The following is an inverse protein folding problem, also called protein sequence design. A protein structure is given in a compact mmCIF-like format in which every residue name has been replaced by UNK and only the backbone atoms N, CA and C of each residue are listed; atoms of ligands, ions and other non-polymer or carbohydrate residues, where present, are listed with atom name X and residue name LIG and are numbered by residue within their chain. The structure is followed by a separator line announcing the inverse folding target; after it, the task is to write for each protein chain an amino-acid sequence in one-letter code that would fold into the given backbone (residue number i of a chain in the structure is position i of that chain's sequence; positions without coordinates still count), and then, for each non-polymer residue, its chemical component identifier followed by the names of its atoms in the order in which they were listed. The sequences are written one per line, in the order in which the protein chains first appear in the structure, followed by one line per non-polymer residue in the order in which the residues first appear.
data_IF_205121184433
#
_entry.id   IF_205121184433
#
_cell.length_a   1.000
_cell.length_b   1.000
_cell.length_c   1.000
_cell.angle_alpha   90.00
_cell.angle_beta   90.00
_cell.angle_gamma   90.00
#
_symmetry.space_group_name_H-M   'P 1'
#
loop_
_entity.id
_entity.type
_entity.pdbx_description
1 polymer ?
#
# COMPACT_ATOMS: atom_id res chain seq x y z
N UNK A 1 -21.68 -14.67 16.18
CA UNK A 1 -20.10 -14.58 15.83
C UNK A 1 -19.28 -13.54 15.86
N UNK A 2 -18.08 -13.64 16.80
CA UNK A 2 -17.35 -12.54 17.01
C UNK A 2 -16.13 -12.35 15.75
N UNK A 3 -16.27 -11.51 15.38
CA UNK A 3 -14.22 -10.84 14.73
C UNK A 3 -13.63 -10.24 15.64
N UNK A 4 -12.46 -10.86 15.82
CA UNK A 4 -11.63 -10.16 16.39
C UNK A 4 -11.08 -9.14 15.88
N UNK A 5 -10.51 -9.22 14.10
CA UNK A 5 -9.87 -8.65 13.85
C UNK A 5 -10.20 -8.97 12.00
N UNK A 6 -10.32 -7.50 11.06
CA UNK A 6 -9.91 -7.67 9.74
C UNK A 6 -8.73 -7.20 9.39
N UNK A 7 -8.31 -8.27 8.22
CA UNK A 7 -6.96 -8.46 7.96
C UNK A 7 -6.94 -8.38 6.20
N UNK A 8 -6.34 -7.17 5.59
CA UNK A 8 -6.36 -6.87 3.94
C UNK A 8 -5.14 -7.90 4.03
N UNK A 9 -5.29 -8.99 2.69
CA UNK A 9 -4.23 -9.68 2.62
C UNK A 9 -3.82 -9.81 1.23
N UNK A 10 -2.60 -9.26 1.40
CA UNK A 10 -2.05 -8.92 -0.02
C UNK A 10 -0.94 -9.93 -0.49
N UNK A 11 -0.51 -10.48 -1.66
CA UNK A 11 0.40 -11.44 -1.60
C UNK A 11 1.79 -11.00 -2.89
N UNK A 12 2.84 -11.71 -2.17
CA UNK A 12 4.07 -11.05 -2.45
C UNK A 12 4.87 -12.33 -3.20
N UNK A 13 5.47 -11.83 -4.22
CA UNK A 13 6.68 -12.75 -5.03
C UNK A 13 7.92 -12.74 -4.09
N UNK A 14 8.34 -11.50 -3.82
CA UNK A 14 9.24 -11.49 -2.34
C UNK A 14 8.81 -10.53 -1.24
N UNK A 15 8.11 -11.35 -0.11
CA UNK A 15 7.36 -11.20 1.29
C UNK A 15 8.32 -9.77 1.98
N UNK A 16 9.79 -10.02 2.13
CA UNK A 16 10.77 -9.43 2.99
C UNK A 16 10.92 -8.09 2.37
N UNK A 17 10.59 -7.76 0.71
CA UNK A 17 10.54 -6.56 -0.22
C UNK A 17 8.82 -6.03 -0.15
N UNK A 18 7.90 -6.61 0.09
CA UNK A 18 6.79 -6.08 0.46
C UNK A 18 6.61 -5.61 1.73
N UNK A 19 6.92 -6.31 2.76
CA UNK A 19 6.82 -5.99 4.38
C UNK A 19 7.76 -4.61 4.60
N UNK A 20 9.02 -4.49 3.77
CA UNK A 20 10.22 -3.07 3.79
C UNK A 20 9.46 -2.48 2.76
N UNK A 21 8.61 -2.35 1.83
CA UNK A 21 7.51 -1.63 1.30
C UNK A 21 6.93 -1.03 1.81
N UNK A 22 5.44 -1.66 2.64
CA UNK A 22 4.58 -1.03 3.65
C UNK A 22 4.86 -0.09 4.72
N UNK A 23 6.29 -1.48 5.44
CA UNK A 23 7.16 -0.49 6.90
C UNK A 23 7.40 1.13 6.31
N UNK A 24 8.16 0.69 5.41
CA UNK A 24 9.47 2.30 5.39
C UNK A 24 8.32 3.71 4.42
N UNK A 25 7.44 3.38 3.42
CA UNK A 25 6.89 4.04 2.43
C UNK A 25 5.55 5.00 3.85
N UNK A 26 4.71 4.32 4.74
CA UNK A 26 3.78 4.43 5.38
C UNK A 26 3.54 4.32 6.87
N UNK A 27 4.80 4.10 7.59
CA UNK A 27 5.17 4.44 8.75
C UNK A 27 4.99 2.57 9.72
N UNK A 28 4.50 1.47 9.09
CA UNK A 28 4.18 0.55 9.31
C UNK A 28 5.06 -0.12 10.56
N UNK A 29 3.62 -0.96 11.54
CA UNK A 29 4.84 -1.33 12.36
C UNK A 29 4.66 -3.09 12.39
N UNK A 30 5.56 -4.14 11.79
CA UNK A 30 5.89 -5.36 11.49
C UNK A 30 5.34 -6.27 12.96
N UNK A 31 4.78 -7.04 13.07
CA UNK A 31 3.94 -7.36 13.74
C UNK A 31 4.05 -9.01 13.81
N UNK A 32 4.64 -9.87 12.80
CA UNK A 32 4.86 -11.13 13.35
C UNK A 32 5.59 -10.92 10.89
N UNK A 33 6.51 -12.00 11.44
CA UNK A 33 6.96 -11.73 10.31
C UNK A 33 7.64 -13.94 9.72
N UNK A 34 7.45 -13.67 8.43
CA UNK A 34 7.44 -15.59 8.24
C UNK A 34 7.22 -15.01 6.82
N UNK A 35 8.13 -16.71 6.05
CA UNK A 35 8.24 -16.53 4.54
C UNK A 35 6.19 -16.92 3.93
N UNK A 36 5.72 -17.30 4.97
CA UNK A 36 4.30 -18.13 4.32
C UNK A 36 3.24 -16.89 5.06
N UNK A 37 3.13 -16.12 5.67
CA UNK A 37 2.78 -14.95 6.47
C UNK A 37 3.02 -13.95 7.31
N UNK A 38 2.94 -13.11 6.81
CA UNK A 38 3.16 -11.83 7.85
C UNK A 38 2.57 -10.52 7.98
N UNK A 39 2.66 -9.66 8.95
CA UNK A 39 1.78 -8.81 9.54
C UNK A 39 2.08 -7.38 9.18
N UNK A 40 2.04 -6.51 8.89
CA UNK A 40 2.14 -5.11 9.29
C UNK A 40 0.76 -4.36 9.69
N UNK A 41 0.95 -3.60 10.70
CA UNK A 41 -0.05 -2.70 10.91
C UNK A 41 0.15 -1.20 10.81
N UNK A 42 -0.76 -0.65 10.18
CA UNK A 42 -0.62 0.34 9.24
C UNK A 42 -1.99 1.35 10.03
N UNK A 43 -1.90 2.28 10.76
CA UNK A 43 -2.92 3.25 11.37
C UNK A 43 -4.45 2.47 11.69
N UNK A 44 -3.44 1.42 12.24
CA UNK A 44 -4.72 0.21 13.28
C UNK A 44 -5.51 -0.53 12.14
N UNK A 45 -5.13 -0.31 11.04
CA UNK A 45 -5.05 -1.25 9.96
C UNK A 45 -3.85 -2.54 9.50
N UNK A 46 -4.63 -4.03 9.63
CA UNK A 46 -3.75 -5.23 9.75
C UNK A 46 -3.82 -5.43 7.80
N UNK A 47 -2.49 -5.49 7.93
CA UNK A 47 -1.90 -6.00 6.05
C UNK A 47 -1.59 -7.30 6.06
N UNK A 48 -1.99 -8.28 5.76
CA UNK A 48 -1.40 -9.60 5.81
C UNK A 48 -0.98 -9.75 4.51
N UNK A 49 0.36 -10.34 4.87
CA UNK A 49 1.38 -10.27 3.40
C UNK A 49 1.30 -11.96 3.68
N UNK A 50 1.28 -12.36 2.26
CA UNK A 50 0.94 -14.01 1.97
C UNK A 50 2.09 -13.98 0.84
N UNK A 51 2.91 -15.25 1.46
CA UNK A 51 4.18 -15.53 0.40
C UNK A 51 3.67 -16.81 -0.71
N UNK A 52 4.43 -16.60 -2.08
CA UNK A 52 4.38 -17.28 -2.69
C UNK A 52 3.46 -16.35 -4.11
N UNK A 53 3.02 -15.19 -4.02
CA UNK A 53 2.53 -14.45 -5.30
C UNK A 53 3.60 -15.01 -6.51
N UNK A 54 2.98 -14.39 -7.71
CA UNK A 54 3.59 -14.20 -8.88
C UNK A 54 3.93 -12.91 -9.44
N UNK A 55 3.69 -12.01 -8.94
CA UNK A 55 3.60 -10.90 -8.90
C UNK A 55 3.79 -9.93 -10.54
N UNK A 56 2.20 -10.88 -10.63
CA UNK A 56 1.13 -10.17 -11.44
C UNK A 56 0.82 -9.15 -10.99
N UNK A 57 0.18 -8.18 -11.59
CA UNK A 57 -0.93 -7.01 -11.50
C UNK A 57 -2.47 -7.24 -11.15
N UNK A 58 -2.57 -7.26 -9.83
CA UNK A 58 -3.41 -7.23 -9.41
C UNK A 58 -4.34 -5.91 -8.73
N UNK A 59 -5.15 -5.72 -9.00
CA UNK A 59 -5.89 -4.95 -8.29
C UNK A 59 -6.32 -5.39 -6.82
N UNK A 60 -6.18 -4.20 -5.82
CA UNK A 60 -6.12 -4.88 -4.12
C UNK A 60 -7.63 -4.27 -3.68
N UNK A 61 -8.11 -2.76 -3.76
CA UNK A 61 -9.31 -2.09 -3.40
C UNK A 61 -8.43 -1.46 -2.12
N UNK A 62 -7.42 -1.60 -2.00
CA UNK A 62 -6.82 -1.20 -0.57
C UNK A 62 -6.04 0.64 -0.65
N UNK A 63 -6.41 1.42 -0.10
CA UNK A 63 -6.02 2.68 0.25
C UNK A 63 -5.43 3.54 0.98
N UNK A 64 -4.87 4.21 0.81
CA UNK A 64 -4.09 4.86 2.11
C UNK A 64 -4.31 6.28 2.07
N UNK A 65 -5.03 6.87 2.98
CA UNK A 65 -5.70 8.24 3.24
C UNK A 65 -4.05 8.99 3.50
N UNK A 66 -3.66 10.16 2.76
CA UNK A 66 -2.54 10.70 3.59
C UNK A 66 -2.82 11.93 3.58
N UNK A 67 -2.18 12.53 4.56
CA UNK A 67 -2.22 14.28 4.89
C UNK A 67 -1.25 14.54 4.10
N UNK A 68 -0.39 14.59 3.10
CA UNK A 68 0.00 14.71 2.31
C UNK A 68 0.05 13.92 0.93
N UNK A 69 -1.14 13.98 0.22
CA UNK A 69 -0.46 13.49 -1.00
C UNK A 69 0.94 13.44 -2.06
N UNK A 70 1.04 14.64 -2.64
CA UNK A 70 1.98 15.01 -3.12
C UNK A 70 3.43 14.61 -2.37
N UNK A 71 3.05 14.58 -1.23
CA UNK A 71 4.70 13.89 -0.94
C UNK A 71 4.93 12.18 -0.66
N UNK A 72 3.48 11.72 -0.50
CA UNK A 72 3.28 10.42 -1.02
C UNK A 72 3.73 9.84 -2.47
N UNK A 73 3.25 10.47 -3.02
CA UNK A 73 3.57 10.80 -4.54
C UNK A 73 4.89 10.44 -5.21
N UNK A 74 5.96 11.57 -4.05
CA UNK A 74 7.64 12.12 -4.67
C UNK A 74 8.09 10.74 -3.83
N UNK A 75 7.72 10.35 -3.00
CA UNK A 75 8.45 8.65 -2.02
C UNK A 75 7.33 7.48 -2.63
N UNK A 76 7.01 6.95 -3.11
CA UNK A 76 6.63 6.07 -3.36
C UNK A 76 7.63 5.34 -4.67
N UNK A 77 7.84 6.00 -5.90
CA UNK A 77 9.43 5.10 -6.53
C UNK A 77 10.79 4.73 -5.33
N UNK A 78 10.65 5.95 -4.40
CA UNK A 78 11.68 5.76 -3.57
C UNK A 78 11.90 4.30 -3.02
N UNK A 79 10.75 3.65 -2.51
CA UNK A 79 10.58 2.72 -1.98
C UNK A 79 10.37 1.44 -3.23
N UNK A 80 10.80 1.55 -4.25
CA UNK A 80 10.42 0.57 -5.32
C UNK A 80 8.69 0.31 -5.56
N UNK A 81 8.00 1.02 -5.30
CA UNK A 81 6.55 1.03 -5.76
C UNK A 81 6.40 2.41 -7.38
N UNK A 82 4.79 2.03 -7.99
CA UNK A 82 5.06 3.26 -9.00
C UNK A 82 3.60 3.93 -9.19
N UNK A 83 3.68 4.87 -9.94
CA UNK A 83 2.21 5.10 -10.44
C UNK A 83 1.98 4.30 -11.60
N UNK A 84 0.53 3.58 -11.59
CA UNK A 84 -0.05 3.37 -12.48
C UNK A 84 -0.42 4.56 -13.39
N UNK A 85 -0.79 5.54 -13.36
CA UNK A 85 -0.95 7.04 -14.68
C UNK A 85 -0.65 7.86 -13.74
N UNK A 86 -0.47 9.31 -14.63
CA UNK A 86 -0.36 10.65 -13.65
C UNK A 86 -1.02 10.94 -13.19
N UNK A 87 -1.99 11.33 -12.01
CA UNK A 87 -2.99 11.54 -11.79
C UNK A 87 -3.17 13.14 -11.80
N UNK A 88 -4.53 13.31 -11.91
CA UNK A 88 -4.96 14.64 -11.79
C UNK A 88 -4.32 15.70 -10.55
N UNK A 89 -4.05 16.90 -11.34
CA UNK A 89 -3.51 18.01 -10.38
C UNK A 89 -3.57 19.14 -11.41
N UNK A 90 -4.57 19.85 -10.92
CA UNK A 90 -4.80 21.42 -11.80
C UNK A 90 -5.66 22.44 -10.58
N UNK A 91 -5.44 23.29 -10.90
CA UNK A 91 -6.60 24.45 -10.01
C UNK A 91 -7.81 24.04 -9.89
N UNK A 92 -8.09 23.63 -10.92
CA UNK A 92 -10.01 23.65 -11.21
C UNK A 92 -9.83 22.01 -9.80
N UNK A 93 -8.81 20.96 -10.52
CA UNK A 93 -9.54 19.58 -9.61
C UNK A 93 -7.96 19.26 -9.44
N UNK A 94 -7.82 19.88 -7.99
CA UNK A 94 -6.56 19.89 -6.95
C UNK A 94 -6.41 18.53 -6.54
N UNK A 95 -5.13 17.76 -6.96
CA UNK A 95 -4.99 16.00 -6.40
C UNK A 95 -5.26 15.64 -5.16
N UNK A 96 -6.01 15.00 -5.76
CA UNK A 96 -6.59 13.86 -4.08
C UNK A 96 -6.76 12.49 -4.48
N UNK A 97 -6.46 11.64 -5.46
CA UNK A 97 -6.10 10.45 -5.82
C UNK A 97 -4.90 9.88 -6.36
N UNK A 98 -4.45 9.25 -6.21
CA UNK A 98 -3.24 8.23 -6.71
C UNK A 98 -3.54 7.19 -7.32
N UNK A 99 -3.44 6.46 -8.04
CA UNK A 99 -3.25 4.63 -8.71
C UNK A 99 -1.90 4.43 -8.30
N UNK A 100 -1.60 3.44 -7.90
CA UNK A 100 -0.33 2.73 -7.42
C UNK A 100 0.03 1.57 -7.21
N UNK A 101 1.26 1.22 -7.72
CA UNK A 101 1.16 -0.57 -7.50
C UNK A 101 2.59 -0.46 -6.55
N UNK A 102 2.58 -1.80 -5.53
CA UNK A 102 3.34 -1.97 -4.98
C UNK A 102 4.26 -2.82 -5.16
N UNK A 103 5.52 -2.96 -4.25
CA UNK A 103 6.88 -3.68 -5.29
C UNK A 103 6.35 -4.99 -5.96
N UNK A 104 5.38 -5.60 -5.21
CA UNK A 104 4.82 -6.97 -5.83
C UNK A 104 3.75 -7.30 -7.03
N UNK A 105 3.42 -6.34 -7.15
CA UNK A 105 2.30 -5.80 -8.50
C UNK A 105 0.58 -5.56 -8.02
N UNK A 106 0.78 -5.92 -6.05
CA UNK A 106 -0.32 -5.29 -6.06
C UNK A 106 -0.57 -3.92 -5.70
N UNK A 107 -1.57 -3.75 -6.81
CA UNK A 107 -2.21 -2.39 -6.97
C UNK A 107 -3.17 -1.77 -5.99
N UNK A 108 -3.37 -0.19 -5.44
CA UNK A 108 -3.52 0.00 -4.74
C UNK A 108 -4.16 1.73 -4.53
N UNK A 109 -4.65 2.41 -3.88
CA UNK A 109 -4.82 4.14 -3.96
C UNK A 109 -3.74 4.79 -2.88
N UNK A 110 -3.50 6.01 -3.09
CA UNK A 110 -3.44 6.67 -1.98
C UNK A 110 -4.35 7.43 -2.62
N UNK A 111 -4.83 8.40 -1.23
CA UNK A 111 -5.88 9.57 -1.72
C UNK A 111 -5.54 10.88 -0.69
N UNK A 112 -5.99 11.73 -0.90
CA UNK A 112 -5.90 12.95 0.37
C UNK A 112 -7.32 13.38 0.27
N UNK A 113 -7.89 13.65 1.66
CA UNK A 113 -8.70 14.46 2.09
C UNK A 113 -9.19 15.97 0.99
N UNK A 114 -10.33 15.74 0.47
CA UNK A 114 -11.52 16.99 -0.12
C UNK A 114 -11.97 18.24 0.93
N UNK A 115 -11.37 19.29 0.11
CA UNK A 115 -11.98 20.39 0.99
C UNK A 115 -13.06 21.39 0.46
#
# INVERSE_FOLDING_TARGET
MNVEKVKYVLWAADWQRCIAFYRDLFGGTVSFESETWSEVVVAGATLGIHGGGDGKRTWTGLSFQLDDLREGIRRLPLHGGSLISEPVDTPEEPIHLAMCVDTEGNEFMMTQRRH
#
